data_IF_479981754298
#
_entry.id   IF_479981754298
#
_cell.length_a   1.000
_cell.length_b   1.000
_cell.length_c   1.000
_cell.angle_alpha   90.00
_cell.angle_beta   90.00
_cell.angle_gamma   90.00
#
_symmetry.space_group_name_H-M   'P 1'
#
loop_
_entity.id
_entity.type
_entity.pdbx_description
1 polymer ?
#
# COMPACT_ATOMS: atom_id res chain seq x y z
N UNK A 1 15.85 2.83 -7.80
CA UNK A 1 14.12 2.71 -8.34
C UNK A 1 13.18 4.01 -7.67
N UNK A 2 12.75 4.66 -8.26
CA UNK A 2 11.40 5.72 -7.44
C UNK A 2 10.21 4.68 -7.46
N UNK A 3 8.99 5.46 -6.55
CA UNK A 3 8.08 5.65 -6.80
C UNK A 3 7.33 6.39 -8.67
N UNK A 4 8.05 7.44 -9.11
CA UNK A 4 7.46 8.18 -9.79
C UNK A 4 7.97 6.99 -11.14
N UNK A 5 9.10 6.20 -10.94
CA UNK A 5 9.63 5.02 -11.88
C UNK A 5 8.56 4.11 -12.42
N UNK A 6 8.03 3.58 -10.93
CA UNK A 6 6.90 2.75 -10.99
C UNK A 6 5.77 3.09 -11.83
N UNK A 7 5.20 4.01 -11.57
CA UNK A 7 3.99 5.06 -12.14
C UNK A 7 4.53 5.28 -13.45
N UNK A 8 5.56 5.88 -13.54
CA UNK A 8 5.75 6.42 -15.22
C UNK A 8 5.34 5.22 -16.00
N UNK A 9 6.64 4.25 -15.35
CA UNK A 9 6.44 2.57 -16.47
C UNK A 9 4.33 1.91 -16.65
N UNK A 10 3.78 2.31 -15.77
CA UNK A 10 2.88 1.10 -15.58
C UNK A 10 1.97 2.24 -16.39
N UNK A 11 1.69 3.89 -16.52
CA UNK A 11 0.98 4.47 -17.01
C UNK A 11 2.03 4.51 -19.12
N UNK A 12 2.69 4.09 -19.20
CA UNK A 12 3.73 4.27 -20.47
C UNK A 12 3.40 2.91 -20.80
N UNK A 13 2.83 1.88 -20.21
CA UNK A 13 1.85 0.35 -20.60
C UNK A 13 -0.14 0.70 -20.99
N UNK A 14 -0.08 1.87 -20.50
CA UNK A 14 -1.40 1.79 -20.52
C UNK A 14 -2.56 1.63 -19.50
N UNK A 15 -1.62 1.36 -18.17
CA UNK A 15 -2.11 0.37 -17.01
C UNK A 15 -2.24 0.88 -15.64
N UNK A 16 -2.91 0.85 -14.99
CA UNK A 16 -2.62 0.90 -13.47
C UNK A 16 -1.51 -0.11 -12.62
N UNK A 17 -0.94 0.20 -11.87
CA UNK A 17 -0.36 -0.05 -11.30
C UNK A 17 -0.98 -1.23 -10.24
N UNK A 18 -0.25 -2.36 -9.75
CA UNK A 18 -0.65 -3.63 -9.11
C UNK A 18 -0.11 -3.37 -7.56
N UNK A 19 -0.53 -2.87 -6.58
CA UNK A 19 -0.06 -3.05 -5.33
C UNK A 19 -0.27 -3.88 -4.64
N UNK A 20 0.15 -4.67 -3.95
CA UNK A 20 0.30 -5.79 -3.37
C UNK A 20 0.54 -5.68 -1.84
N UNK A 21 -0.13 -6.14 -0.88
CA UNK A 21 -0.20 -5.54 0.72
C UNK A 21 -0.14 -7.27 1.30
N UNK A 22 1.22 -7.28 2.35
CA UNK A 22 1.37 -8.29 3.43
C UNK A 22 2.20 -7.73 4.77
N UNK A 23 1.55 -8.52 5.64
CA UNK A 23 2.19 -7.93 6.89
C UNK A 23 3.86 -8.73 7.24
N UNK A 24 4.59 -8.21 7.13
CA UNK A 24 5.67 -8.44 7.76
C UNK A 24 6.59 -9.24 8.44
N UNK A 25 6.72 -10.45 8.42
CA UNK A 25 6.83 -11.30 9.93
C UNK A 25 5.90 -12.12 9.87
N UNK A 26 4.74 -12.02 8.99
CA UNK A 26 3.90 -13.39 9.02
C UNK A 26 4.02 -14.22 7.89
N UNK A 27 3.82 -15.51 7.78
CA UNK A 27 3.82 -16.24 9.20
C UNK A 27 5.12 -16.01 9.60
N UNK A 28 6.21 -16.00 9.39
CA UNK A 28 7.48 -15.84 10.35
C UNK A 28 8.17 -14.86 9.20
N UNK A 29 9.37 -13.75 10.29
CA UNK A 29 10.32 -13.03 9.24
C UNK A 29 10.80 -13.42 8.32
N UNK A 30 11.50 -14.56 7.80
CA UNK A 30 11.74 -15.19 6.69
C UNK A 30 10.48 -15.70 5.82
N UNK A 31 9.60 -16.39 6.15
CA UNK A 31 8.71 -17.10 5.55
C UNK A 31 7.91 -15.47 4.68
N UNK A 32 7.92 -14.40 5.27
CA UNK A 32 7.11 -13.16 4.72
C UNK A 32 7.96 -12.30 3.63
N UNK A 33 9.49 -12.73 3.86
CA UNK A 33 10.34 -12.82 2.15
C UNK A 33 9.70 -13.61 1.00
N UNK A 34 9.85 -14.62 1.70
CA UNK A 34 9.27 -15.89 0.85
C UNK A 34 8.17 -15.04 -0.41
N UNK A 35 7.18 -14.83 0.70
CA UNK A 35 5.82 -14.98 0.62
C UNK A 35 5.75 -13.45 -0.76
N UNK A 36 6.71 -12.30 -0.16
CA UNK A 36 7.09 -11.09 -0.55
C UNK A 36 7.91 -11.29 -2.19
N UNK A 37 8.75 -12.22 -1.55
CA UNK A 37 9.41 -12.49 -3.50
C UNK A 37 8.47 -12.93 -4.63
N UNK A 38 7.57 -14.25 -4.12
CA UNK A 38 6.53 -14.59 -4.54
C UNK A 38 5.81 -13.43 -5.46
N UNK A 39 4.83 -12.66 -4.63
CA UNK A 39 4.26 -11.72 -5.26
C UNK A 39 5.12 -10.63 -6.07
N UNK A 40 6.53 -10.40 -5.91
CA UNK A 40 7.34 -9.62 -7.22
C UNK A 40 7.41 -10.47 -8.23
N UNK A 41 7.77 -11.87 -8.17
CA UNK A 41 7.55 -12.67 -8.90
C UNK A 41 6.08 -12.90 -9.86
N UNK A 42 5.22 -13.09 -9.12
CA UNK A 42 3.45 -12.47 -9.65
C UNK A 42 3.07 -11.39 -10.55
N UNK A 43 4.22 -10.43 -10.55
CA UNK A 43 4.04 -9.51 -11.25
C UNK A 43 3.36 -8.35 -9.97
N UNK A 44 3.15 -8.19 -9.47
CA UNK A 44 3.35 -6.72 -8.05
C UNK A 44 4.23 -6.05 -8.68
N UNK A 45 3.55 -4.34 -9.00
CA UNK A 45 4.85 -3.09 -9.50
C UNK A 45 4.88 -2.90 -8.55
N UNK A 46 4.47 -2.79 -7.21
CA UNK A 46 4.97 -2.37 -6.16
C UNK A 46 4.06 -3.19 -4.55
N UNK A 47 5.01 -3.05 -3.65
CA UNK A 47 4.86 -3.83 -2.63
C UNK A 47 4.67 -2.80 -1.17
N UNK A 48 3.55 -2.85 -0.70
CA UNK A 48 3.12 -3.01 0.81
C UNK A 48 3.66 -3.28 1.94
N UNK A 49 4.96 -3.08 2.62
CA UNK A 49 5.02 -3.87 3.29
C UNK A 49 4.33 -2.98 4.56
N UNK A 50 3.46 -4.32 5.41
CA UNK A 50 2.44 -3.83 6.64
C UNK A 50 3.34 -3.77 7.93
N UNK A 51 3.36 -3.03 8.60
CA UNK A 51 4.03 -3.53 10.25
C UNK A 51 3.03 -4.01 11.16
N UNK A 52 3.27 -5.28 11.72
CA UNK A 52 2.71 -5.70 12.83
C UNK A 52 2.49 -4.94 13.84
N UNK A 53 1.07 -4.52 14.48
CA UNK A 53 0.98 -3.25 15.61
C UNK A 53 0.23 -3.74 16.52
N UNK A 54 0.18 -4.13 17.60
CA UNK A 54 -0.75 -4.49 18.69
C UNK A 54 -2.07 -4.15 19.23
N UNK A 55 -2.47 -2.35 18.40
CA UNK A 55 -3.66 -1.85 18.77
C UNK A 55 -4.00 -1.59 17.16
N UNK A 56 -4.45 -2.78 16.38
CA UNK A 56 -4.30 -2.00 14.87
C UNK A 56 -5.81 -1.74 14.38
N UNK A 57 -6.51 -0.74 14.99
CA UNK A 57 -7.95 -0.07 15.25
C UNK A 57 -8.13 -0.05 13.31
N UNK A 58 -7.39 -0.03 12.34
CA UNK A 58 -7.97 0.19 11.24
C UNK A 58 -8.40 -0.93 10.17
N UNK A 59 -7.47 -2.13 10.71
CA UNK A 59 -6.98 -3.23 9.87
C UNK A 59 -8.27 -3.71 9.72
N UNK A 60 -8.72 -4.77 8.87
CA UNK A 60 -9.67 -5.39 8.93
C UNK A 60 -9.07 -6.93 9.55
N UNK A 61 -10.09 -8.29 10.00
CA UNK A 61 -9.80 -8.91 11.06
C UNK A 61 -8.62 -10.11 10.20
N UNK A 62 -8.93 -10.35 9.28
CA UNK A 62 -7.77 -10.80 8.50
C UNK A 62 -6.36 -10.22 8.21
N UNK A 63 -6.14 -8.96 8.52
CA UNK A 63 -4.93 -8.84 8.29
C UNK A 63 -4.68 -8.41 10.24
N UNK A 64 -5.72 -8.20 11.22
CA UNK A 64 -5.22 -8.20 12.85
C UNK A 64 -4.66 -9.55 13.04
N UNK A 65 -5.30 -10.74 12.55
CA UNK A 65 -4.97 -12.23 12.89
C UNK A 65 -3.08 -12.49 12.40
N UNK A 66 -3.01 -12.11 10.82
CA UNK A 66 -1.92 -11.92 10.81
C UNK A 66 -0.60 -11.55 11.20
N UNK A 67 -0.88 -9.89 11.62
CA UNK A 67 -0.27 -9.04 12.43
C UNK A 67 0.02 -9.73 13.99
N UNK A 68 -0.97 -10.53 14.93
CA UNK A 68 -1.20 -11.05 15.77
C UNK A 68 -0.43 -11.91 15.56
N UNK A 69 0.09 -13.42 14.37
CA UNK A 69 0.57 -14.09 14.30
C UNK A 69 2.10 -14.08 14.38
N UNK A 70 2.51 -12.90 13.57
CA UNK A 70 3.53 -11.97 13.05
C UNK A 70 4.35 -11.90 14.95
N UNK A 71 3.39 -10.95 15.24
CA UNK A 71 4.24 -10.63 16.93
C UNK A 71 4.61 -11.81 17.43
N UNK A 72 3.24 -12.46 17.55
CA UNK A 72 3.46 -13.87 18.33
C UNK A 72 4.79 -14.70 18.01
N UNK A 73 5.15 -14.58 16.67
CA UNK A 73 5.95 -15.35 16.11
C UNK A 73 7.62 -14.39 16.36
N UNK A 74 7.61 -13.74 17.19
CA UNK A 74 8.51 -12.70 17.33
C UNK A 74 9.33 -11.56 16.80
N UNK A 75 8.42 -11.35 16.01
CA UNK A 75 8.34 -9.87 15.09
C UNK A 75 8.87 -8.50 15.66
N UNK A 76 10.18 -8.00 15.33
CA UNK A 76 10.08 -6.41 15.79
C UNK A 76 10.03 -5.22 15.30
N UNK A 77 9.87 -4.34 15.36
CA UNK A 77 10.20 -3.04 14.04
C UNK A 77 11.22 -3.38 12.74
N UNK A 78 12.76 -3.64 14.26
CA UNK A 78 13.57 -3.62 12.92
C UNK A 78 13.63 -4.51 12.12
N UNK A 79 13.08 -5.60 11.62
CA UNK A 79 12.88 -6.70 11.03
C UNK A 79 12.21 -6.22 9.68
N UNK A 80 11.26 -5.07 10.09
CA UNK A 80 10.71 -4.27 8.87
C UNK A 80 11.68 -3.90 7.78
N UNK A 81 13.01 -3.38 8.15
CA UNK A 81 13.78 -2.88 7.44
C UNK A 81 14.48 -4.66 6.51
N UNK A 82 14.70 -5.19 7.63
CA UNK A 82 15.26 -6.67 6.64
C UNK A 82 14.10 -7.31 5.51
N UNK A 83 13.13 -7.13 5.52
CA UNK A 83 11.97 -7.66 5.07
C UNK A 83 11.88 -7.06 3.81
N UNK A 84 12.27 -5.08 4.04
CA UNK A 84 12.48 -4.48 2.48
C UNK A 84 13.56 -4.35 2.11
N UNK A 85 14.58 -4.60 2.25
CA UNK A 85 16.06 -5.09 1.46
C UNK A 85 15.53 -6.01 0.79
N UNK A 86 14.83 -7.90 1.23
CA UNK A 86 14.60 -8.77 0.78
C UNK A 86 13.81 -8.40 -0.73
N UNK A 87 12.82 -7.36 -0.39
CA UNK A 87 11.90 -6.81 -1.27
C UNK A 87 12.80 -6.19 -2.89
N UNK A 88 13.81 -5.41 -2.52
CA UNK A 88 14.59 -4.56 -3.11
C UNK A 88 15.93 -5.46 -3.90
N UNK A 89 16.36 -6.59 -3.12
CA UNK A 89 17.07 -7.28 -3.48
C UNK A 89 16.58 -7.99 -4.68
N UNK A 90 15.40 -8.30 -4.51
CA UNK A 90 14.70 -9.30 -5.60
C UNK A 90 14.29 -8.51 -6.57
N UNK A 91 14.83 -7.51 -6.88
CA UNK A 91 14.40 -6.00 -8.05
C UNK A 91 12.64 -5.39 -7.82
N UNK A 92 11.92 -5.94 -6.80
CA UNK A 92 10.66 -5.20 -6.26
C UNK A 92 11.33 -4.00 -5.77
N UNK A 93 9.44 -3.08 -5.84
CA UNK A 93 9.83 -1.86 -5.00
C UNK A 93 8.82 -1.87 -3.79
N UNK A 94 9.29 -1.18 -2.77
CA UNK A 94 8.16 -1.43 -1.28
C UNK A 94 8.17 -0.13 -0.72
N UNK A 95 7.11 0.26 -0.20
CA UNK A 95 6.55 1.06 0.13
C UNK A 95 5.88 0.53 1.57
N UNK A 96 6.55 1.02 3.26
CA UNK A 96 5.81 0.66 4.37
C UNK A 96 4.86 0.79 4.78
N UNK A 97 3.56 0.30 4.93
CA UNK A 97 2.62 0.90 6.16
C UNK A 97 2.69 0.40 7.23
N UNK A 98 2.47 1.72 7.95
CA UNK A 98 2.68 1.39 9.46
C UNK A 98 1.14 2.21 9.99
N UNK A 99 1.07 2.42 11.22
CA UNK A 99 0.77 3.18 12.36
C UNK A 99 1.72 4.23 12.56
N UNK A 100 1.60 5.25 13.13
CA UNK A 100 2.71 6.41 13.38
C UNK A 100 3.62 5.68 14.87
N UNK A 101 2.68 5.46 16.11
CA UNK A 101 3.51 5.31 17.15
C UNK A 101 4.58 4.60 17.04
N UNK A 102 4.91 3.33 16.09
CA UNK A 102 5.84 2.77 16.18
C UNK A 102 7.02 3.25 15.87
N UNK A 103 6.87 4.00 14.36
CA UNK A 103 7.55 5.22 14.27
C UNK A 103 8.19 5.93 15.00
N UNK A 104 7.09 7.00 15.60
CA UNK A 104 7.71 7.74 16.83
C UNK A 104 8.62 7.22 17.84
N UNK A 105 8.10 5.54 18.39
CA UNK A 105 8.92 5.17 19.48
C UNK A 105 10.06 5.13 19.24
N UNK A 106 10.74 5.20 17.58
CA UNK A 106 12.04 3.89 17.14
C UNK A 106 12.73 5.66 16.69
N UNK A 107 12.00 6.79 16.54
CA UNK A 107 12.57 8.00 16.11
C UNK A 107 12.68 8.12 15.00
N UNK A 108 11.32 9.38 13.95
CA UNK A 108 11.24 9.64 12.82
C UNK A 108 12.48 9.89 11.99
N UNK A 109 13.49 10.44 12.35
CA UNK A 109 14.88 10.35 11.68
C UNK A 109 15.70 9.06 11.66
N UNK A 110 15.82 8.06 12.16
CA UNK A 110 16.46 6.91 12.56
C UNK A 110 15.38 6.36 11.65
N UNK A 111 14.20 6.00 11.84
CA UNK A 111 13.25 5.40 11.03
C UNK A 111 13.18 5.75 9.39
N UNK A 112 12.75 6.84 9.37
CA UNK A 112 13.17 7.37 8.04
C UNK A 112 14.70 7.16 7.42
N UNK A 113 16.01 6.74 8.16
CA UNK A 113 17.08 6.45 7.50
C UNK A 113 17.97 5.37 7.34
N UNK A 114 16.78 4.83 7.97
CA UNK A 114 17.16 3.16 7.86
C UNK A 114 16.01 2.48 6.64
N UNK A 115 15.01 2.79 6.85
CA UNK A 115 13.52 2.49 5.29
C UNK A 115 14.70 2.82 4.30
N UNK A 116 15.27 4.36 4.49
CA UNK A 116 15.81 4.62 2.87
C UNK A 116 17.08 3.44 2.87
N UNK A 117 17.81 3.64 3.60
CA UNK A 117 19.09 2.27 3.79
C UNK A 117 18.42 0.94 3.66
N UNK A 118 17.55 0.13 3.89
CA UNK A 118 16.55 -0.79 3.09
C UNK A 118 16.47 -0.64 1.88
N UNK A 119 16.45 0.39 1.04
CA UNK A 119 15.75 0.43 -0.26
C UNK A 119 14.46 0.83 -0.12
N UNK A 120 13.87 1.31 0.69
CA UNK A 120 12.16 1.80 0.47
C UNK A 120 12.35 2.80 0.31
N UNK A 121 11.10 3.25 -0.82
CA UNK A 121 10.53 4.05 -1.57
C UNK A 121 9.95 4.98 -0.28
N UNK A 122 9.13 5.08 0.39
CA UNK A 122 8.01 5.47 1.02
C UNK A 122 7.28 4.96 2.01
N UNK A 123 6.54 5.24 2.86
CA UNK A 123 5.54 5.31 4.17
C UNK A 123 4.02 5.60 3.68
N UNK A 124 3.47 4.97 4.35
CA UNK A 124 1.89 5.48 3.95
C UNK A 124 1.72 5.24 5.42
N UNK A 125 0.84 6.36 5.91
CA UNK A 125 0.46 6.60 7.16
C UNK A 125 -0.91 6.50 7.26
N UNK A 126 -1.72 5.67 8.26
CA UNK A 126 -3.10 5.85 7.85
C UNK A 126 -3.72 6.85 8.81
N UNK A 127 -2.75 6.63 10.17
CA UNK A 127 -3.61 7.36 11.55
C UNK A 127 -2.38 8.47 11.27
N UNK A 128 -1.51 9.13 10.60
CA UNK A 128 -1.11 10.41 10.72
C UNK A 128 -0.93 11.11 9.56
N UNK A 129 -2.45 12.11 10.05
CA UNK A 129 -2.37 13.65 9.35
C UNK A 129 -1.73 14.44 8.79
N UNK A 130 -1.69 15.61 7.97
CA UNK A 130 -0.99 16.64 7.75
C UNK A 130 -0.53 17.13 8.72
N UNK A 131 -1.50 17.54 8.87
CA UNK A 131 -1.59 18.44 10.13
C UNK A 131 -0.97 18.59 11.34
N UNK A 132 -0.52 16.74 11.33
CA UNK A 132 0.34 16.32 12.66
C UNK A 132 1.71 15.33 12.40
N UNK A 133 1.66 15.94 10.91
CA UNK A 133 3.32 14.99 10.26
C UNK A 133 4.69 15.96 10.23
N UNK A 134 5.02 17.10 11.03
CA UNK A 134 5.32 17.67 10.23
C UNK A 134 7.06 17.05 10.67
N UNK A 135 7.18 16.35 11.35
CA UNK A 135 8.39 15.65 11.74
C UNK A 135 8.86 14.12 10.81
N UNK A 136 7.85 13.96 10.02
CA UNK A 136 7.77 12.75 8.77
C UNK A 136 7.93 13.37 7.80
N UNK A 137 7.60 14.85 7.40
CA UNK A 137 7.77 15.56 6.23
C UNK A 137 9.16 16.20 5.71
N UNK A 138 10.11 16.40 7.74
CA UNK A 138 10.58 17.05 7.27
C UNK A 138 12.10 15.60 7.11
N UNK A 139 11.66 14.59 7.96
CA UNK A 139 12.22 13.28 7.65
C UNK A 139 12.31 12.36 6.58
N UNK A 140 11.15 12.84 5.66
CA UNK A 140 11.12 11.75 4.81
C UNK A 140 11.53 12.95 3.39
N UNK A 141 11.73 14.19 3.78
CA UNK A 141 12.42 14.84 2.63
C UNK A 141 13.94 14.96 2.56
N UNK A 142 14.39 14.75 3.73
CA UNK A 142 15.97 14.44 4.32
C UNK A 142 16.26 13.22 3.73
N UNK A 143 15.68 12.00 3.62
CA UNK A 143 15.93 11.06 3.31
C UNK A 143 15.47 10.38 2.06
N UNK A 144 14.89 11.20 1.37
CA UNK A 144 14.32 11.13 0.07
C UNK A 144 13.18 9.75 -0.39
N UNK A 145 12.82 9.71 0.68
CA UNK A 145 11.18 9.09 0.93
C UNK A 145 10.05 9.53 0.61
N UNK A 146 8.63 8.94 0.07
CA UNK A 146 7.68 9.54 -0.74
C UNK A 146 6.37 9.55 0.40
N UNK A 147 5.69 10.02 0.95
CA UNK A 147 4.63 10.16 2.03
C UNK A 147 3.20 9.81 1.21
N UNK A 148 3.01 9.09 1.44
CA UNK A 148 1.48 8.51 1.16
C UNK A 148 0.50 8.65 2.05
N UNK A 149 0.19 9.85 2.63
CA UNK A 149 -1.51 9.92 3.03
C UNK A 149 -2.90 9.80 1.96
N UNK A 150 -3.88 9.28 2.95
CA UNK A 150 -5.29 8.63 2.37
C UNK A 150 -5.83 9.67 2.34
N UNK A 151 -6.92 10.09 1.68
CA UNK A 151 -8.00 10.68 1.36
C UNK A 151 -9.42 9.56 1.50
N UNK A 152 -10.23 9.99 2.37
CA UNK A 152 -11.85 9.21 2.43
C UNK A 152 -12.61 10.14 1.60
N UNK A 153 -14.14 9.03 1.72
CA UNK A 153 -15.35 9.78 1.01
C UNK A 153 -15.70 11.14 1.79
N UNK A 154 -15.11 10.91 2.99
CA UNK A 154 -15.56 12.27 4.22
C UNK A 154 -15.05 13.51 4.00
N UNK A 155 -13.73 13.50 2.99
CA UNK A 155 -12.84 14.13 2.98
C UNK A 155 -13.44 15.74 2.24
N UNK A 156 -13.77 16.84 3.10
CA UNK A 156 -14.03 17.86 2.30
C UNK A 156 -12.92 18.09 1.03
N UNK A 157 -13.53 19.07 -0.21
CA UNK A 157 -12.56 19.51 -1.14
C UNK A 157 -11.20 20.07 -0.18
N UNK A 158 -11.67 20.47 0.62
CA UNK A 158 -10.18 21.55 1.28
C UNK A 158 -9.10 20.57 2.21
N UNK A 159 -9.82 19.71 2.82
CA UNK A 159 -9.32 18.76 3.45
C UNK A 159 -8.18 17.62 2.22
N UNK A 160 -8.72 17.51 0.95
CA UNK A 160 -8.25 16.83 -0.37
C UNK A 160 -7.56 17.55 -0.80
N UNK A 161 -7.50 18.74 -1.03
CA UNK A 161 -6.51 20.02 -1.32
C UNK A 161 -5.04 19.77 -0.46
N UNK A 162 -5.26 19.93 0.87
CA UNK A 162 -4.27 19.85 1.65
C UNK A 162 -3.71 18.60 1.70
N UNK A 163 -4.36 17.37 1.89
CA UNK A 163 -3.17 16.12 1.57
C UNK A 163 -2.65 15.93 0.97
N UNK A 164 -3.43 16.14 -0.54
CA UNK A 164 -2.30 15.88 -1.42
C UNK A 164 -1.20 16.67 -1.84
N UNK A 165 -1.14 18.32 -0.80
CA UNK A 165 -0.03 18.75 -1.45
C UNK A 165 0.92 18.46 -0.07
N UNK A 166 0.39 17.88 0.98
CA UNK A 166 1.54 17.10 1.58
C UNK A 166 2.04 15.76 1.13
N UNK A 167 1.47 15.13 0.17
CA UNK A 167 1.56 13.87 -0.17
C UNK A 167 2.96 13.71 -1.36
N UNK A 168 3.22 12.85 -1.55
CA UNK A 168 4.17 12.04 -3.07
C UNK A 168 4.06 11.03 -3.27
N UNK A 169 5.07 10.48 -4.07
CA UNK A 169 4.96 9.19 -4.87
C UNK A 169 3.24 9.07 -5.23
N UNK A 170 2.00 8.89 -4.54
CA UNK A 170 1.39 8.67 -4.85
C UNK A 170 0.14 8.97 -3.54
N UNK A 171 -1.40 9.32 -4.07
CA UNK A 171 -2.11 9.14 -3.01
C UNK A 171 -3.08 8.06 -3.15
N UNK A 172 -3.24 7.75 -1.45
CA UNK A 172 -4.42 6.47 -1.04
C UNK A 172 -5.83 7.10 -0.50
N UNK A 173 -6.12 6.79 -1.84
CA UNK A 173 -7.88 6.70 -1.42
C UNK A 173 -8.50 5.44 -0.95
N UNK A 174 -9.02 5.96 0.62
CA UNK A 174 -9.43 4.87 1.26
C UNK A 174 -11.07 4.51 0.92
N UNK A 175 -11.83 3.86 1.09
CA UNK A 175 -13.16 3.35 0.65
C UNK A 175 -14.40 3.63 1.63
N UNK A 176 -13.31 3.07 2.79
CA UNK A 176 -14.33 2.15 3.87
C UNK A 176 -14.64 3.90 4.45
N UNK A 177 -15.56 3.85 4.71
CA UNK A 177 -16.35 4.25 6.21
C UNK A 177 -16.99 3.11 6.55
N UNK A 178 -16.95 2.86 7.79
CA UNK A 178 -17.47 1.27 8.07
C UNK A 178 -18.70 1.01 8.56
N UNK A 179 -19.22 0.76 7.13
CA UNK A 179 -20.89 -0.22 7.15
C UNK A 179 -20.75 -1.12 5.89
N UNK A 180 -20.94 -2.07 6.34
CA UNK A 180 -21.02 -3.53 5.41
C UNK A 180 -22.56 -3.56 5.07
N UNK A 181 -22.64 -3.42 4.07
CA UNK A 181 -23.70 -4.05 3.04
C UNK A 181 -23.89 -2.43 1.94
N UNK A 182 -23.11 -3.27 0.70
CA UNK A 182 -23.65 -3.23 -0.44
C UNK A 182 -22.64 -3.09 -1.41
N UNK A 183 -22.42 -4.41 -2.45
CA UNK A 183 -21.06 -4.26 -3.33
C UNK A 183 -21.23 -3.26 -4.43
N UNK A 184 -22.65 -2.96 -4.81
CA UNK A 184 -22.45 -1.95 -6.08
C UNK A 184 -22.14 -0.27 -5.71
N UNK A 185 -22.52 0.17 -4.15
CA UNK A 185 -22.51 1.68 -3.72
C UNK A 185 -21.11 1.64 -3.36
N UNK A 186 -20.02 0.66 -3.05
CA UNK A 186 -18.64 1.03 -2.66
C UNK A 186 -17.58 0.93 -3.74
N UNK A 187 -18.11 0.88 -5.12
CA UNK A 187 -17.19 0.56 -6.56
C UNK A 187 -17.58 2.67 -6.63
N UNK A 188 -18.92 2.67 -6.52
CA UNK A 188 -19.40 3.91 -7.31
C UNK A 188 -18.50 5.21 -6.28
N UNK A 189 -18.68 4.94 -4.90
CA UNK A 189 -17.95 5.59 -3.35
C UNK A 189 -16.59 5.75 -3.95
N UNK A 190 -16.06 5.03 -4.61
CA UNK A 190 -14.53 5.15 -4.85
C UNK A 190 -13.67 5.89 -6.03
N UNK A 191 -14.71 5.66 -7.08
CA UNK A 191 -14.86 6.50 -8.45
C UNK A 191 -14.68 7.70 -8.02
N UNK A 192 -15.99 8.38 -7.49
CA UNK A 192 -16.12 9.77 -7.07
C UNK A 192 -14.87 10.23 -6.33
N UNK A 193 -14.44 9.68 -5.31
CA UNK A 193 -13.19 9.79 -4.50
C UNK A 193 -12.05 10.21 -5.65
N UNK A 194 -11.31 9.82 -6.32
CA UNK A 194 -10.67 9.57 -7.30
C UNK A 194 -10.92 10.48 -8.33
N UNK A 195 -11.97 10.57 -8.97
CA UNK A 195 -12.50 11.99 -9.29
C UNK A 195 -12.21 13.33 -8.93
N UNK A 196 -12.98 13.48 -7.54
CA UNK A 196 -12.85 14.55 -6.49
C UNK A 196 -10.87 14.79 -6.70
N UNK A 197 -10.31 13.35 -6.12
CA UNK A 197 -8.98 13.84 -5.86
C UNK A 197 -8.47 14.20 -7.13
N UNK A 198 -8.57 14.06 -8.26
CA UNK A 198 -7.65 14.21 -9.46
C UNK A 198 -7.39 15.70 -9.89
N UNK A 199 -8.83 16.27 -9.43
CA UNK A 199 -9.06 17.83 -9.31
C UNK A 199 -8.26 18.70 -8.69
N UNK A 200 -7.54 18.48 -7.72
CA UNK A 200 -6.40 18.69 -6.71
C UNK A 200 -5.40 18.49 -6.93
N UNK A 201 -4.78 17.31 -8.14
CA UNK A 201 -3.24 17.13 -8.48
C UNK A 201 -3.30 15.86 -8.94
N UNK A 202 -1.88 16.03 -9.79
CA UNK A 202 -1.79 15.09 -10.95
C UNK A 202 -0.91 13.98 -10.31
N UNK A 203 -0.17 13.32 -8.54
CA UNK A 203 -0.21 12.73 -8.41
C UNK A 203 -1.21 11.24 -8.78
N UNK A 204 -0.38 10.02 -8.48
CA UNK A 204 -1.44 8.83 -8.95
C UNK A 204 -2.11 9.10 -7.54
N UNK A 205 -3.48 8.00 -8.14
CA UNK A 205 -4.12 7.57 -7.20
C UNK A 205 -4.55 6.15 -7.20
N UNK A 206 -4.31 5.74 -5.82
CA UNK A 206 -4.49 4.34 -5.52
C UNK A 206 -5.35 4.09 -5.25
N UNK A 207 -5.93 2.84 -4.65
CA UNK A 207 -7.23 2.83 -4.61
C UNK A 207 -7.39 0.88 -4.34
N UNK A 208 -7.80 1.04 -2.38
CA UNK A 208 -8.13 0.03 -1.91
C UNK A 208 -9.42 -0.31 -1.52
N UNK A 209 -9.77 -1.68 -2.17
CA UNK A 209 -11.46 -1.93 -2.17
C UNK A 209 -11.66 -3.19 -2.03
N UNK A 210 -10.94 -4.10 -1.03
CA UNK A 210 -10.94 -5.33 -1.12
C UNK A 210 -11.20 -6.06 -2.55
N UNK A 211 -10.77 -6.15 -2.94
CA UNK A 211 -10.28 -6.47 -4.53
C UNK A 211 -9.71 -7.99 -4.29
N UNK A 212 -10.19 -9.39 -4.69
CA UNK A 212 -10.14 -10.25 -4.65
C UNK A 212 -9.79 -11.22 -5.70
N UNK A 213 -9.94 -10.36 -7.06
CA UNK A 213 -9.72 -11.44 -8.03
C UNK A 213 -9.12 -10.42 -9.37
N UNK A 214 -8.66 -10.65 -10.09
CA UNK A 214 -8.07 -10.03 -11.51
C UNK A 214 -9.46 -9.25 -11.58
N UNK A 215 -10.66 -9.48 -12.44
CA UNK A 215 -11.95 -9.09 -12.75
C UNK A 215 -11.83 -8.08 -11.87
N UNK A 216 -12.04 -7.88 -10.32
CA UNK A 216 -12.34 -6.74 -9.64
C UNK A 216 -10.77 -5.92 -9.64
N UNK A 217 -9.61 -6.30 -9.83
CA UNK A 217 -8.29 -5.43 -10.25
C UNK A 217 -8.82 -4.98 -11.74
N UNK A 218 -9.57 -5.26 -12.62
CA UNK A 218 -9.79 -4.76 -13.73
C UNK A 218 -10.81 -3.70 -13.69
N UNK A 219 -11.53 -3.67 -12.79
CA UNK A 219 -12.77 -2.52 -12.87
C UNK A 219 -12.13 -1.60 -11.53
N UNK A 220 -11.33 -1.69 -10.92
CA UNK A 220 -10.43 -0.55 -10.19
C UNK A 220 -9.62 0.29 -11.22
N UNK A 221 -8.83 -0.87 -11.95
CA UNK A 221 -7.83 -0.18 -12.54
C UNK A 221 -8.71 0.66 -14.18
N UNK A 222 -10.09 0.33 -14.02
CA UNK A 222 -10.83 1.61 -15.26
C UNK A 222 -11.16 2.98 -14.95
N UNK A 223 -10.72 3.40 -13.30
CA UNK A 223 -10.61 4.43 -13.09
C UNK A 223 -9.50 4.82 -11.99
N UNK A 224 -8.70 4.58 -11.38
CA UNK A 224 -7.54 4.22 -10.94
C UNK A 224 -6.30 4.02 -11.26
N UNK A 225 -5.12 4.93 -11.03
CA UNK A 225 -3.36 4.63 -11.18
C UNK A 225 -2.72 3.43 -10.46
N UNK A 226 -3.35 2.71 -9.69
CA UNK A 226 -2.91 2.17 -8.89
C UNK A 226 -4.22 1.24 -8.54
N UNK A 227 -4.00 -0.28 -8.02
CA UNK A 227 -5.30 -1.21 -7.32
C UNK A 227 -4.13 -2.11 -6.40
N UNK A 228 -5.01 -1.51 -4.96
CA UNK A 228 -4.32 -1.98 -4.06
C UNK A 228 -4.81 -2.75 -3.02
N UNK A 229 -4.25 -4.17 -3.13
CA UNK A 229 -4.69 -5.77 -2.52
C UNK A 229 -4.11 -5.81 -1.30
N UNK A 230 -4.76 -6.08 -0.47
CA UNK A 230 -4.36 -6.41 0.81
C UNK A 230 -5.11 -8.11 1.56
N UNK A 231 -6.21 -8.05 2.02
CA UNK A 231 -7.21 -9.43 3.05
C UNK A 231 -6.77 -10.09 2.12
N UNK A 232 -6.73 -10.23 0.47
CA UNK A 232 -6.88 -11.30 -0.42
C UNK A 232 -5.42 -12.09 -0.55
N UNK A 233 -4.04 -11.46 -1.03
CA UNK A 233 -3.00 -11.68 -0.27
C UNK A 233 -2.62 -12.19 0.80
N UNK A 234 -3.29 -11.71 2.02
CA UNK A 234 -2.87 -12.49 3.60
C UNK A 234 -3.61 -13.41 3.55
N UNK A 235 -5.09 -13.37 3.06
CA UNK A 235 -5.33 -14.86 2.60
C UNK A 235 -4.43 -16.04 2.09
N UNK A 236 -4.28 -15.91 1.21
CA UNK A 236 -3.25 -16.56 0.08
C UNK A 236 -2.19 -17.18 0.68
N UNK A 237 -1.39 -16.59 1.63
CA UNK A 237 -0.55 -16.53 2.14
C UNK A 237 -0.22 -17.36 3.70
N UNK A 238 -1.39 -17.90 3.57
CA UNK A 238 -1.62 -18.83 4.35
C UNK A 238 -1.90 -19.68 3.79
N UNK A 239 -1.90 -20.44 2.51
CA UNK A 239 -1.62 -21.12 1.32
C UNK A 239 -0.26 -21.60 0.70
N UNK A 240 0.37 -20.12 1.60
CA UNK A 240 1.73 -19.96 0.64
C UNK A 240 2.06 -19.68 -0.36
N UNK A 241 3.80 -20.06 -0.54
CA UNK A 241 4.15 -18.88 -1.79
C UNK A 241 3.49 -18.85 -3.37
N UNK A 242 3.22 -20.47 -3.64
CA UNK A 242 2.56 -20.58 -5.26
C UNK A 242 0.84 -20.22 -5.18
N UNK A 243 0.16 -20.33 -4.13
CA UNK A 243 -1.18 -19.22 -4.20
C UNK A 243 -0.75 -17.54 -3.98
N UNK A 244 0.06 -17.03 -3.14
CA UNK A 244 0.39 -16.09 -3.36
C UNK A 244 1.04 -15.60 -4.84
N UNK A 245 1.85 -16.02 -5.50
CA UNK A 245 2.39 -15.73 -7.04
C UNK A 245 1.03 -16.21 -7.79
N UNK A 246 0.44 -17.02 -7.89
CA UNK A 246 -0.76 -17.02 -8.66
C UNK A 246 -1.74 -16.14 -9.00
N UNK A 247 -2.44 -15.40 -7.12
CA UNK A 247 -3.38 -14.39 -7.27
C UNK A 247 -2.84 -13.41 -8.14
N UNK A 248 -1.51 -12.98 -7.31
CA UNK A 248 -0.51 -12.06 -7.84
C UNK A 248 -0.25 -12.23 -9.27
N UNK A 249 -0.40 -13.00 -10.19
CA UNK A 249 -0.44 -13.22 -11.64
C UNK A 249 -1.51 -12.96 -12.01
N UNK A 250 -3.00 -13.51 -11.19
CA UNK A 250 -4.47 -13.31 -12.05
C UNK A 250 -4.43 -11.73 -11.79
N UNK A 251 -4.18 -11.12 -10.51
CA UNK A 251 -4.52 -9.74 -10.21
C UNK A 251 -3.79 -8.53 -11.55
N UNK A 252 -2.49 -9.27 -11.23
CA UNK A 252 -1.06 -8.49 -12.45
C UNK A 252 -2.25 -8.68 -13.87
N UNK A 253 -2.54 -9.74 -13.95
CA UNK A 253 -3.36 -9.65 -15.55
C UNK A 253 -5.04 -8.92 -15.94
N UNK A 254 -5.45 -8.89 -14.69
CA UNK A 254 -6.34 -8.03 -14.05
C UNK A 254 -6.26 -6.83 -14.64
N UNK A 255 -5.27 -5.83 -14.01
CA UNK A 255 -5.03 -4.21 -13.82
C UNK A 255 -4.25 -4.01 -15.30
N UNK A 256 -3.70 -4.76 -15.87
CA UNK A 256 -3.78 -5.67 -17.65
C UNK A 256 -5.03 -4.81 -18.31
N UNK A 257 -5.64 -5.27 -18.34
CA UNK A 257 -7.06 -5.84 -18.89
C UNK A 257 -7.66 -4.52 -18.83
N UNK A 258 -7.47 -3.15 -18.05
CA UNK A 258 -8.37 -1.96 -17.67
C UNK A 258 -7.72 -1.11 -18.99
N UNK A 259 -7.97 -1.56 -20.71
CA UNK A 259 -7.63 -0.22 -21.12
C UNK A 259 -8.81 -0.29 -22.02
N UNK A 260 -9.48 0.96 -21.18
CA UNK A 260 -10.10 2.33 -21.82
C UNK A 260 -11.47 2.71 -20.90
N UNK A 261 -11.04 4.14 -21.58
CA UNK A 261 -12.22 4.91 -22.82
C UNK A 261 -11.06 5.34 -23.45
N UNK A 262 -12.09 6.01 -24.50
CA UNK A 262 -11.58 6.85 -25.70
C UNK A 262 -11.46 8.49 -24.80
#
# INVERSE_FOLDING_TARGET
MTLSDVFARTKGEGRAALVGYLPAGYPTVDGSKDLLSAMVDGGADLVEVGVPYSDPVMDGPTIQAAADAALTAGFRLKNVFEVVESVSARGGSAVVMTYWNPVHRYGVDAFARDLAAAGGLGMITPDLTPDEGDDWMAASRAHGLDRIFLVAPSSSEERIDRTVRASSGFVYATAVMGVTGARDTVGAGAEELVRRTRAHTDLPIGVGLGVRSGEQAAEVAAFADAVIVGSALVTAAAEGTDAVHALSGELAEGVRKAVSPA
#
